data_IF_724959426593
#
_entry.id   IF_724959426593
#
_cell.length_a   1.000
_cell.length_b   1.000
_cell.length_c   1.000
_cell.angle_alpha   90.00
_cell.angle_beta   90.00
_cell.angle_gamma   90.00
#
_symmetry.space_group_name_H-M   'P 1'
#
loop_
_entity.id
_entity.type
_entity.pdbx_description
1 polymer ?
#
# COMPACT_ATOMS: atom_id res chain seq x y z
N UNK A 1 -9.83 -6.36 12.01
CA UNK A 1 -10.01 -6.49 13.55
C UNK A 1 -8.33 -6.04 13.82
N UNK A 2 -8.48 -5.28 14.51
CA UNK A 2 -6.80 -5.59 15.37
C UNK A 2 -6.43 -6.20 15.63
N UNK A 3 -5.30 -6.53 14.96
CA UNK A 3 -3.90 -7.03 15.37
C UNK A 3 -2.83 -6.64 16.03
N UNK A 4 -2.18 -7.72 16.77
CA UNK A 4 -0.49 -7.91 17.80
C UNK A 4 -0.85 -6.11 17.42
N UNK A 5 -0.56 -5.74 18.89
CA UNK A 5 -0.12 -3.75 18.38
C UNK A 5 -0.96 -3.13 18.25
N UNK A 6 -2.41 -3.59 17.82
CA UNK A 6 -3.62 -2.58 17.36
C UNK A 6 -2.88 -2.15 15.52
N UNK A 7 -2.68 -3.15 15.24
CA UNK A 7 -2.29 -2.99 13.37
C UNK A 7 -3.31 -3.40 12.86
N UNK A 8 -4.33 -3.43 12.04
CA UNK A 8 -4.88 -3.93 11.08
C UNK A 8 -4.21 -5.34 10.38
N UNK A 9 -4.59 -6.23 10.58
CA UNK A 9 -4.10 -7.96 10.15
C UNK A 9 -4.69 -7.46 8.33
N UNK A 10 -4.97 -7.29 7.65
CA UNK A 10 -5.69 -7.23 6.34
C UNK A 10 -4.47 -6.80 5.95
N UNK A 11 -4.42 -5.15 6.27
CA UNK A 11 -2.92 -4.33 6.07
C UNK A 11 -1.92 -4.90 5.88
N UNK A 12 -0.99 -5.50 7.53
CA UNK A 12 -0.33 -6.20 7.53
C UNK A 12 -0.11 -7.33 6.50
N UNK A 13 -1.06 -8.03 6.20
CA UNK A 13 -0.65 -9.12 5.12
C UNK A 13 -0.75 -8.75 4.29
N UNK A 14 -1.15 -7.59 3.62
CA UNK A 14 -1.39 -6.70 2.16
C UNK A 14 0.31 -6.28 1.77
N UNK A 15 0.48 -5.68 3.44
CA UNK A 15 2.27 -5.02 2.78
C UNK A 15 3.30 -6.28 2.97
N UNK A 16 2.77 -7.54 3.73
CA UNK A 16 4.00 -8.59 3.34
C UNK A 16 3.60 -9.23 1.80
N UNK A 17 2.96 -9.07 1.47
CA UNK A 17 2.26 -9.58 -0.19
C UNK A 17 2.77 -8.82 -0.92
N UNK A 18 2.82 -7.63 -0.93
CA UNK A 18 3.31 -6.20 -2.02
C UNK A 18 5.06 -6.63 -1.87
N UNK A 19 5.19 -6.25 -0.52
CA UNK A 19 7.11 -6.17 -0.61
C UNK A 19 7.75 -7.74 -1.00
N UNK A 20 6.56 -8.80 -0.57
CA UNK A 20 7.27 -10.04 -1.12
C UNK A 20 8.40 -10.64 0.00
N UNK A 21 9.39 -9.90 0.57
CA UNK A 21 10.00 -10.11 1.51
C UNK A 21 9.99 -8.53 2.62
N UNK A 22 9.62 -8.69 3.93
CA UNK A 22 9.93 -7.20 4.46
C UNK A 22 10.28 -7.80 5.94
N UNK A 23 10.80 -6.80 6.60
CA UNK A 23 11.17 -6.39 7.92
C UNK A 23 10.61 -5.80 8.45
N UNK A 24 10.36 -6.07 10.01
CA UNK A 24 9.36 -5.43 11.12
C UNK A 24 9.42 -3.73 10.93
N UNK A 25 10.69 -3.03 10.95
CA UNK A 25 11.20 -1.92 10.43
C UNK A 25 10.41 -1.17 9.13
N UNK A 26 10.26 -1.56 8.10
CA UNK A 26 9.94 -1.58 6.77
C UNK A 26 8.04 -1.08 7.11
N UNK A 27 7.93 -2.47 7.82
CA UNK A 27 6.47 -2.75 8.05
C UNK A 27 5.55 -1.78 8.96
N UNK A 28 6.55 -1.46 9.97
CA UNK A 28 6.02 -0.25 10.70
C UNK A 28 5.96 0.94 10.15
N UNK A 29 7.20 1.40 9.27
CA UNK A 29 7.27 2.92 8.58
C UNK A 29 5.81 2.89 7.61
N UNK A 30 5.67 1.63 7.03
CA UNK A 30 4.73 1.76 6.00
C UNK A 30 3.31 1.72 6.13
N UNK A 31 3.00 1.02 7.52
CA UNK A 31 1.41 1.08 8.26
C UNK A 31 1.35 1.92 9.15
N UNK A 32 2.44 2.97 9.34
CA UNK A 32 2.39 4.22 9.98
C UNK A 32 2.29 4.05 11.66
N UNK A 33 2.85 2.59 11.82
CA UNK A 33 2.70 2.40 13.33
C UNK A 33 3.99 2.55 14.25
N UNK A 34 4.29 2.92 15.30
CA UNK A 34 5.14 2.54 16.32
C UNK A 34 6.20 1.12 16.10
N UNK A 35 7.32 1.30 16.29
CA UNK A 35 8.73 0.30 15.88
C UNK A 35 7.75 -1.02 16.45
N UNK A 36 7.59 -0.57 18.08
CA UNK A 36 7.31 -1.58 18.90
C UNK A 36 6.34 -2.47 18.24
N UNK A 37 4.88 -1.77 17.68
CA UNK A 37 3.49 -2.48 17.51
C UNK A 37 4.10 -3.01 16.00
N UNK A 38 5.11 -2.32 15.33
CA UNK A 38 5.23 -3.18 13.89
C UNK A 38 6.27 -4.34 14.06
N UNK A 39 7.08 -4.66 15.11
CA UNK A 39 7.92 -5.68 15.62
C UNK A 39 6.94 -6.83 16.27
N UNK A 40 5.73 -6.26 17.63
CA UNK A 40 4.75 -7.16 17.69
C UNK A 40 4.01 -7.92 16.58
N UNK A 41 3.58 -6.98 15.62
CA UNK A 41 2.76 -7.66 14.22
C UNK A 41 3.82 -8.15 13.68
N UNK A 42 5.26 -8.64 13.15
CA UNK A 42 5.91 -9.40 12.69
C UNK A 42 6.14 -10.68 13.56
N UNK A 43 6.59 -10.25 14.88
CA UNK A 43 6.65 -11.58 15.56
C UNK A 43 5.59 -12.62 15.46
N UNK A 44 4.05 -11.97 15.91
CA UNK A 44 2.91 -12.78 15.73
C UNK A 44 2.05 -13.38 14.25
N UNK A 45 2.74 -12.60 13.41
CA UNK A 45 2.48 -13.43 11.74
C UNK A 45 3.35 -14.41 11.75
N UNK A 46 4.84 -14.55 12.46
CA UNK A 46 5.60 -16.01 12.45
C UNK A 46 5.23 -16.77 13.65
N UNK A 47 4.80 -16.52 14.65
CA UNK A 47 4.39 -17.35 15.95
C UNK A 47 2.79 -17.99 15.49
N UNK A 48 1.80 -17.38 14.32
CA UNK A 48 1.08 -17.99 14.16
C UNK A 48 0.95 -18.80 12.67
N UNK A 49 2.48 -19.34 12.36
CA UNK A 49 2.58 -19.84 10.93
C UNK A 49 1.89 -18.79 9.27
N UNK A 50 1.33 -17.74 10.04
CA UNK A 50 0.97 -17.07 8.87
C UNK A 50 2.52 -16.66 7.67
N UNK A 51 3.64 -16.24 8.36
CA UNK A 51 4.50 -16.24 7.29
C UNK A 51 6.14 -16.47 8.19
N UNK A 52 6.52 -16.82 7.08
CA UNK A 52 8.01 -17.45 7.41
C UNK A 52 9.03 -16.33 7.65
N UNK A 53 10.01 -16.74 8.29
CA UNK A 53 11.48 -15.48 8.57
C UNK A 53 12.73 -16.40 8.40
N UNK A 54 13.24 -15.72 7.22
CA UNK A 54 14.78 -15.80 6.68
C UNK A 54 15.46 -14.99 6.95
N UNK A 55 16.34 -14.60 7.02
CA UNK A 55 17.83 -13.50 6.95
C UNK A 55 16.63 -12.62 7.65
N UNK A 56 15.95 -11.89 8.80
CA UNK A 56 15.95 -11.40 9.34
C UNK A 56 14.53 -10.24 8.50
N UNK A 57 13.87 -10.97 7.22
CA UNK A 57 12.49 -10.78 6.63
C UNK A 57 11.46 -11.68 6.60
N UNK A 58 10.56 -11.29 6.50
CA UNK A 58 9.33 -12.80 6.14
C UNK A 58 8.62 -12.45 4.89
N UNK A 59 8.24 -13.73 4.45
CA UNK A 59 7.12 -13.50 3.24
C UNK A 59 6.28 -14.22 4.12
N UNK A 60 4.63 -14.18 3.00
CA UNK A 60 3.60 -14.92 3.83
C UNK A 60 3.69 -16.32 3.22
N UNK A 61 3.34 -17.29 4.30
CA UNK A 61 3.47 -18.71 3.89
C UNK A 61 1.94 -18.98 3.12
N UNK A 62 1.66 -19.95 2.77
CA UNK A 62 0.27 -20.82 2.05
C UNK A 62 -1.01 -20.23 3.06
N UNK A 63 -0.56 -20.32 4.26
CA UNK A 63 -1.44 -20.31 5.37
C UNK A 63 -2.18 -18.72 5.32
N UNK A 64 -0.97 -17.61 5.34
CA UNK A 64 -1.10 -16.55 5.47
C UNK A 64 -1.86 -15.96 4.23
N UNK A 65 -1.27 -16.39 2.93
CA UNK A 65 -1.77 -16.37 1.42
C UNK A 65 -3.90 -16.87 1.66
N UNK A 66 -3.88 -17.56 2.45
CA UNK A 66 -5.24 -18.06 2.02
C UNK A 66 -6.14 -16.92 3.16
N UNK A 67 -5.58 -16.63 4.61
CA UNK A 67 -6.16 -15.50 5.44
C UNK A 67 -6.11 -14.30 4.47
N UNK A 68 -5.15 -13.96 3.65
CA UNK A 68 -5.20 -12.86 2.75
C UNK A 68 -6.23 -13.09 1.99
N UNK A 69 -6.54 -13.90 1.31
CA UNK A 69 -7.51 -14.09 0.13
C UNK A 69 -9.15 -13.93 0.75
N UNK A 70 -9.59 -14.66 1.90
CA UNK A 70 -10.40 -14.65 2.46
C UNK A 70 -10.62 -13.44 3.13
N UNK A 71 -9.75 -12.97 3.68
CA UNK A 71 -10.14 -11.15 4.41
C UNK A 71 -10.21 -9.98 2.76
N UNK A 72 -9.69 -10.19 1.91
CA UNK A 72 -10.04 -10.03 0.44
C UNK A 72 -11.23 -10.07 0.28
N UNK A 73 -11.79 -10.95 0.01
CA UNK A 73 -13.08 -11.46 -0.61
C UNK A 73 -14.29 -10.71 0.19
N UNK A 74 -13.52 -11.15 1.62
CA UNK A 74 -14.91 -10.36 2.37
C UNK A 74 -15.07 -8.69 2.67
N UNK A 75 -13.95 -8.22 2.07
CA UNK A 75 -13.91 -6.50 2.21
C UNK A 75 -14.34 -6.35 0.68
N UNK A 76 -14.17 -6.85 -0.63
CA UNK A 76 -14.70 -6.35 -1.35
C UNK A 76 -16.25 -6.98 -1.49
N UNK A 77 -16.62 -8.26 -0.96
CA UNK A 77 -18.02 -8.45 -0.86
C UNK A 77 -19.15 -7.08 -0.28
N UNK A 78 -18.27 -6.41 0.97
CA UNK A 78 -18.84 -5.11 1.37
C UNK A 78 -18.68 -3.80 0.36
N UNK A 79 -17.90 -4.09 -0.84
CA UNK A 79 -18.10 -2.79 -1.29
C UNK A 79 -18.99 -2.90 -2.21
N UNK A 80 -19.77 -1.61 -2.36
CA UNK A 80 -20.46 -1.17 -3.89
C UNK A 80 -19.29 -1.54 -5.04
N UNK A 81 -20.17 -2.00 -6.14
CA UNK A 81 -19.47 -2.33 -7.26
C UNK A 81 -19.48 -1.53 -8.11
N UNK A 82 -20.85 -0.50 -8.46
CA UNK A 82 -20.96 0.42 -9.24
C UNK A 82 -19.48 1.90 -8.73
N UNK A 83 -19.78 1.95 -7.29
CA UNK A 83 -18.94 2.96 -7.16
C UNK A 83 -17.54 2.40 -7.25
N UNK A 84 -17.02 1.71 -6.81
CA UNK A 84 -15.67 1.10 -6.74
C UNK A 84 -14.95 1.10 -8.76
N UNK A 85 -16.02 0.66 -9.35
CA UNK A 85 -15.90 0.92 -10.68
C UNK A 85 -15.72 2.47 -10.84
N UNK A 86 -16.42 3.17 -10.91
CA UNK A 86 -16.01 4.73 -11.10
C UNK A 86 -15.34 5.72 -10.74
N UNK A 87 -14.66 4.86 -9.74
CA UNK A 87 -12.90 5.14 -8.82
C UNK A 87 -11.63 4.77 -9.72
N UNK A 88 -11.77 2.99 -10.20
CA UNK A 88 -11.00 2.50 -11.23
C UNK A 88 -11.04 2.97 -12.71
N UNK A 89 -12.40 3.84 -13.20
CA UNK A 89 -12.15 4.50 -14.60
C UNK A 89 -12.07 5.85 -14.35
N UNK A 90 -11.90 6.70 -13.17
CA UNK A 90 -11.01 7.74 -13.08
C UNK A 90 -9.67 7.33 -12.54
N UNK A 91 -9.35 6.31 -12.46
CA UNK A 91 -7.81 6.60 -11.58
C UNK A 91 -7.01 5.82 -13.41
N UNK A 92 -7.80 5.38 -14.45
CA UNK A 92 -6.75 5.05 -15.47
C UNK A 92 -6.05 5.60 -15.98
N UNK A 93 -6.76 6.68 -16.55
CA UNK A 93 -6.36 8.30 -17.03
C UNK A 93 -5.17 8.47 -16.30
N UNK A 94 -5.34 8.40 -14.75
CA UNK A 94 -3.78 9.09 -13.92
C UNK A 94 -2.93 8.11 -14.04
N UNK A 95 -3.22 7.03 -14.16
CA UNK A 95 -2.03 6.00 -14.42
C UNK A 95 -1.31 6.03 -15.32
N UNK A 96 -2.15 5.93 -16.87
CA UNK A 96 -1.44 6.28 -17.77
C UNK A 96 -0.45 7.50 -18.16
N UNK A 97 -0.50 8.60 -17.26
CA UNK A 97 -0.04 9.85 -17.34
C UNK A 97 1.43 9.87 -16.10
N UNK A 98 0.91 8.85 -14.98
CA UNK A 98 2.26 8.46 -13.86
C UNK A 98 2.85 7.54 -14.61
N UNK A 99 2.81 6.94 -15.70
CA UNK A 99 3.52 6.22 -16.22
C UNK A 99 4.62 7.03 -17.69
N UNK A 100 3.73 7.73 -18.20
CA UNK A 100 4.18 8.46 -18.82
C UNK A 100 5.10 9.64 -18.47
N UNK A 101 4.94 10.14 -17.69
CA UNK A 101 5.93 10.77 -16.32
C UNK A 101 7.02 10.47 -15.43
N UNK A 102 6.89 9.53 -15.47
CA UNK A 102 7.89 8.73 -13.83
C UNK A 102 9.61 8.84 -14.33
N UNK A 103 9.79 8.38 -15.57
CA UNK A 103 11.09 8.43 -16.41
C UNK A 103 11.86 9.74 -16.03
N UNK A 104 11.45 11.11 -16.17
CA UNK A 104 11.62 12.40 -16.29
C UNK A 104 11.12 12.92 -15.27
N UNK A 105 10.40 12.41 -14.35
CA UNK A 105 9.71 12.88 -12.90
C UNK A 105 10.33 14.10 -11.78
N UNK A 106 10.00 15.20 -11.53
CA UNK A 106 10.67 15.87 -10.77
C UNK A 106 9.59 16.37 -9.66
N UNK A 107 10.04 17.21 -8.36
CA UNK A 107 9.19 17.62 -7.30
C UNK A 107 7.82 18.28 -7.83
N UNK A 108 8.34 19.07 -8.98
CA UNK A 108 6.60 19.88 -9.37
C UNK A 108 6.05 18.86 -10.01
N UNK A 109 6.50 18.04 -11.02
CA UNK A 109 5.04 17.28 -11.78
C UNK A 109 4.84 16.34 -10.93
N UNK A 110 5.28 15.84 -10.06
CA UNK A 110 5.31 14.74 -9.11
C UNK A 110 3.94 15.73 -8.04
N UNK A 111 4.22 16.72 -7.51
CA UNK A 111 3.30 17.25 -7.09
C UNK A 111 2.26 17.98 -7.39
N UNK A 112 1.95 18.25 -9.19
CA UNK A 112 0.87 18.27 -9.99
C UNK A 112 -0.29 16.99 -9.74
N UNK A 113 0.52 15.96 -10.23
CA UNK A 113 -0.34 14.60 -10.19
C UNK A 113 -0.94 14.25 -9.00
N UNK A 114 0.13 14.47 -7.70
CA UNK A 114 -0.63 14.07 -6.15
C UNK A 114 -1.87 15.25 -6.07
N UNK A 115 -1.86 16.43 -6.59
CA UNK A 115 -2.83 16.91 -6.03
C UNK A 115 -4.19 16.44 -6.72
N UNK A 116 -3.84 16.44 -8.43
CA UNK A 116 -5.26 15.72 -9.29
C UNK A 116 -5.42 14.15 -9.00
N UNK A 117 -4.71 13.68 -8.02
CA UNK A 117 -5.25 12.32 -7.46
C UNK A 117 -5.83 12.37 -6.51
N UNK A 118 -5.35 13.14 -5.57
CA UNK A 118 -6.05 13.43 -4.00
C UNK A 118 -7.44 13.01 -3.56
N UNK A 119 -8.22 13.69 -4.43
CA UNK A 119 -9.96 13.59 -4.24
C UNK A 119 -10.47 12.00 -4.76
N UNK A 120 -9.27 11.79 -5.72
CA UNK A 120 -9.70 10.04 -6.09
C UNK A 120 -9.12 9.00 -5.05
N UNK A 121 -8.20 9.54 -4.30
CA UNK A 121 -7.77 8.97 -3.55
C UNK A 121 -8.59 8.98 -2.23
N UNK A 122 -8.93 10.40 -2.09
CA UNK A 122 -10.04 10.41 -0.87
C UNK A 122 -11.06 9.63 -0.50
N UNK A 123 -11.65 9.21 -2.51
CA UNK A 123 -13.38 8.66 -2.55
C UNK A 123 -12.64 7.10 -2.06
N UNK A 124 -11.72 6.65 -2.62
CA UNK A 124 -11.05 5.51 -2.66
C UNK A 124 -11.00 4.79 -1.34
N UNK A 125 -10.29 5.62 -0.41
CA UNK A 125 -10.30 5.25 1.04
C UNK A 125 -11.51 5.32 1.37
N UNK A 126 -12.70 5.94 1.60
CA UNK A 126 -13.85 6.12 2.05
C UNK A 126 -15.00 4.40 1.57
N UNK A 127 -14.63 3.97 0.23
CA UNK A 127 -15.20 2.98 0.16
C UNK A 127 -14.16 1.47 0.74
N UNK A 128 -12.36 1.96 0.58
CA UNK A 128 -11.84 1.04 1.03
C UNK A 128 -10.47 1.26 2.18
N UNK A 129 -11.23 1.50 3.65
CA UNK A 129 -10.84 2.55 4.95
C UNK A 129 -9.24 2.03 4.87
N UNK A 130 -8.66 0.80 4.10
CA UNK A 130 -7.23 0.26 4.87
C UNK A 130 -6.34 0.98 4.04
N UNK A 131 -6.79 1.51 2.68
CA UNK A 131 -6.06 2.13 1.77
C UNK A 131 -5.56 3.42 2.60
N UNK A 132 -6.66 4.50 3.13
CA UNK A 132 -6.36 5.60 3.63
C UNK A 132 -5.36 5.31 4.04
N UNK A 133 -4.27 4.81 4.51
CA UNK A 133 -2.90 5.28 4.70
C UNK A 133 -1.58 5.28 3.85
N UNK A 134 -2.27 5.13 2.45
CA UNK A 134 -1.48 5.86 1.10
C UNK A 134 -1.23 6.57 0.64
N UNK A 135 -2.15 8.04 1.41
CA UNK A 135 -2.22 9.20 1.14
C UNK A 135 -0.86 9.93 2.18
N UNK A 136 -0.82 9.30 3.26
CA UNK A 136 0.12 9.82 4.28
C UNK A 136 1.77 9.15 3.14
N UNK A 137 1.86 7.81 2.67
CA UNK A 137 2.99 7.86 1.91
C UNK A 137 2.91 8.17 0.88
N UNK A 138 2.07 8.88 -0.23
CA UNK A 138 2.50 9.68 -1.16
C UNK A 138 3.33 10.92 -0.35
N UNK A 139 2.15 11.76 0.55
CA UNK A 139 2.66 12.65 1.15
C UNK A 139 4.07 12.97 1.52
N UNK A 140 4.56 11.78 2.35
CA UNK A 140 6.03 11.54 3.18
C UNK A 140 7.01 11.52 1.57
N UNK A 141 6.89 10.48 0.92
CA UNK A 141 7.44 10.64 -0.56
C UNK A 141 7.49 12.23 -0.92
N UNK A 142 6.47 12.28 -1.77
CA UNK A 142 6.33 14.10 -1.94
C UNK A 142 7.43 14.75 -1.27
N UNK A 143 7.25 14.66 0.05
CA UNK A 143 7.92 15.66 1.04
C UNK A 143 9.63 16.05 0.70
N UNK A 144 9.88 14.21 0.50
CA UNK A 144 11.67 14.20 0.57
C UNK A 144 11.99 14.51 -1.03
N UNK A 145 11.42 14.35 -2.07
CA UNK A 145 11.35 14.63 -3.38
C UNK A 145 11.46 16.23 -3.12
N UNK A 146 10.68 16.77 -2.43
CA UNK A 146 10.46 18.40 -2.61
C UNK A 146 12.10 18.63 -1.41
N UNK A 147 12.72 18.00 -0.95
CA UNK A 147 13.67 18.37 0.00
C UNK A 147 14.71 18.13 -0.43
N UNK A 148 14.94 17.38 -1.97
CA UNK A 148 15.89 17.08 -2.74
C UNK A 148 16.20 15.65 -2.97
N UNK A 149 15.71 15.15 -2.37
CA UNK A 149 15.89 13.37 -2.15
C UNK A 149 15.52 12.78 -3.33
N UNK A 150 15.93 12.72 -4.39
CA UNK A 150 15.74 12.56 -5.96
C UNK A 150 15.55 10.58 -5.73
N UNK A 151 16.16 9.90 -5.20
CA UNK A 151 15.94 8.75 -4.50
C UNK A 151 14.21 8.34 -4.44
N UNK A 152 13.69 9.48 -3.76
CA UNK A 152 12.28 8.97 -3.63
C UNK A 152 11.17 9.16 -4.73
N UNK A 153 11.47 9.37 -5.72
CA UNK A 153 10.81 9.12 -6.63
C UNK A 153 10.74 7.73 -7.65
N UNK A 154 11.67 6.94 -7.15
CA UNK A 154 11.57 5.54 -7.82
C UNK A 154 12.37 4.48 -7.52
N UNK A 155 13.25 4.81 -5.99
CA UNK A 155 13.81 3.42 -5.28
C UNK A 155 12.69 2.78 -5.12
N UNK A 156 13.26 1.81 -5.47
CA UNK A 156 11.98 0.08 -5.30
C UNK A 156 12.07 -0.55 -4.23
N UNK A 157 12.64 -0.01 -3.33
CA UNK A 157 12.90 -1.16 -1.80
C UNK A 157 12.47 -0.28 -0.63
N UNK A 158 12.36 1.07 -1.07
CA UNK A 158 11.61 2.02 -0.06
C UNK A 158 9.42 2.26 -0.55
N UNK A 159 9.37 3.06 -0.08
CA UNK A 159 7.98 3.38 -0.38
C UNK A 159 8.17 4.60 -0.77
N UNK A 160 9.01 4.79 -1.90
CA UNK A 160 9.28 5.93 -3.18
C UNK A 160 8.02 6.18 -3.68
N UNK A 161 7.42 7.34 -4.73
CA UNK A 161 6.58 7.70 -5.09
C UNK A 161 6.22 6.57 -6.15
N UNK A 162 6.62 6.34 -6.64
CA UNK A 162 6.75 5.07 -7.88
C UNK A 162 6.36 3.84 -7.13
N UNK A 163 6.78 3.56 -5.78
CA UNK A 163 6.66 2.07 -5.01
C UNK A 163 5.47 2.26 -4.72
N UNK A 164 5.09 3.20 -3.81
CA UNK A 164 3.43 3.70 -3.36
C UNK A 164 2.33 3.37 -4.29
N UNK A 165 2.69 4.16 -5.82
CA UNK A 165 2.28 3.85 -6.71
C UNK A 165 1.38 2.88 -7.25
N UNK A 166 2.38 2.14 -7.15
CA UNK A 166 1.96 0.60 -7.91
C UNK A 166 1.96 -0.22 -6.93
N UNK A 167 1.49 0.21 -5.94
CA UNK A 167 0.91 -0.68 -5.07
C UNK A 167 -0.56 -0.05 -4.83
N UNK A 168 -0.70 0.77 -4.39
CA UNK A 168 -2.45 1.48 -5.10
C UNK A 168 -2.97 0.73 -5.83
N UNK A 169 -2.08 1.31 -7.22
CA UNK A 169 -2.61 0.32 -8.20
C UNK A 169 -3.06 -0.80 -8.16
N UNK A 170 -2.11 -1.95 -7.72
CA UNK A 170 -2.76 -3.16 -7.46
C UNK A 170 -3.66 -3.15 -6.56
N UNK A 171 -3.80 -2.44 -5.72
CA UNK A 171 -5.15 -2.36 -4.30
C UNK A 171 -6.20 -2.33 -4.86
N UNK A 172 -6.26 -0.98 -6.02
CA UNK A 172 -7.44 -0.49 -6.27
C UNK A 172 -8.16 -1.76 -7.49
N UNK A 173 -6.85 -2.40 -8.15
CA UNK A 173 -7.42 -3.43 -9.17
C UNK A 173 -8.12 -4.38 -8.64
N UNK A 174 -7.44 -5.04 -7.23
CA UNK A 174 -8.28 -6.22 -6.57
C UNK A 174 -9.80 -5.87 -6.10
N UNK A 175 -9.51 -4.57 -5.29
CA UNK A 175 -10.71 -3.99 -4.55
C UNK A 175 -11.82 -3.83 -6.06
N UNK A 176 -11.73 -3.64 -7.09
CA UNK A 176 -12.54 -3.00 -8.01
C UNK A 176 -12.81 -4.79 -8.90
N UNK A 177 -11.96 -5.98 -8.80
CA UNK A 177 -12.23 -7.14 -9.41
C UNK A 177 -11.65 -7.02 -10.84
N UNK A 178 -10.37 -6.40 -10.79
CA UNK A 178 -10.22 -5.90 -12.33
C UNK A 178 -8.52 -6.39 -12.24
N UNK A 179 -8.00 -7.31 -11.61
CA UNK A 179 -6.95 -7.65 -11.54
C UNK A 179 -6.16 -8.77 -12.20
#
# INVERSE_FOLDING_TARGET
MAFAGNVDELALLQAVRLKERVGAVVLAEHLGVSAASGQAAYDALVAQGKAAEAEGVISLTEKGLAELEDQLDAERVSIDEDSIGEVYEAFVPLDEEFVALIDDADANSLAELDRRAANLFDDLSAFVPRLSRYQDLFSDALAKVQAGESKWISEPIIDSYATVWGEIRQELFGAAGKA
#
